data_IF_376050913419
#
_entry.id   IF_376050913419
#
_cell.length_a   1.000
_cell.length_b   1.000
_cell.length_c   1.000
_cell.angle_alpha   90.00
_cell.angle_beta   90.00
_cell.angle_gamma   90.00
#
_symmetry.space_group_name_H-M   'P 1'
#
loop_
_entity.id
_entity.type
_entity.pdbx_description
1 polymer ?
#
# COMPACT_ATOMS: atom_id res chain seq x y z
N UNK A 1 -4.03 4.61 -0.62
CA UNK A 1 -3.79 5.61 0.72
C UNK A 1 -5.12 5.43 0.89
N UNK A 2 -5.78 6.78 1.77
CA UNK A 2 -6.75 7.11 2.19
C UNK A 2 -8.06 7.60 1.38
N UNK A 3 -6.91 8.91 0.52
CA UNK A 3 -7.92 9.34 -0.06
C UNK A 3 -8.07 8.59 -1.15
N UNK A 4 -7.31 7.48 -1.96
CA UNK A 4 -7.62 6.47 -2.97
C UNK A 4 -9.29 5.76 -2.56
N UNK A 5 -8.74 5.22 -1.08
CA UNK A 5 -10.06 4.58 -0.78
C UNK A 5 -11.18 5.18 -0.91
N UNK A 6 -11.12 6.01 -0.01
CA UNK A 6 -11.81 7.47 0.18
C UNK A 6 -13.15 7.59 -1.05
N UNK A 7 -12.32 7.77 -1.95
CA UNK A 7 -12.78 8.09 -3.66
C UNK A 7 -13.17 6.92 -4.54
N UNK A 8 -12.47 5.79 -4.17
CA UNK A 8 -13.09 4.30 -5.16
C UNK A 8 -13.93 3.51 -4.31
N UNK A 9 -14.13 4.12 -3.24
CA UNK A 9 -15.38 3.23 -2.55
C UNK A 9 -16.56 3.59 -3.27
N UNK A 10 -17.12 5.11 -3.32
CA UNK A 10 -18.51 5.22 -3.86
C UNK A 10 -18.22 4.78 -5.47
N UNK A 11 -17.31 4.83 -6.31
CA UNK A 11 -17.39 4.54 -7.99
C UNK A 11 -18.00 2.54 -7.81
N UNK A 12 -17.00 1.81 -6.57
CA UNK A 12 -17.09 0.99 -6.60
C UNK A 12 -18.89 0.41 -6.23
N UNK A 13 -19.53 1.03 -5.17
CA UNK A 13 -20.85 1.09 -4.79
C UNK A 13 -21.84 0.92 -6.20
N UNK A 14 -21.68 2.16 -7.16
CA UNK A 14 -22.15 2.62 -7.72
C UNK A 14 -22.45 1.87 -9.20
N UNK A 15 -21.26 0.95 -9.08
CA UNK A 15 -20.43 0.23 -10.24
C UNK A 15 -19.98 -0.98 -10.75
N UNK A 16 -20.09 -1.99 -9.29
CA UNK A 16 -19.90 -3.06 -9.14
C UNK A 16 -19.19 -3.73 -10.09
N UNK A 17 -19.68 -3.97 -11.45
CA UNK A 17 -19.56 -4.93 -12.83
C UNK A 17 -18.42 -4.25 -13.44
N UNK A 18 -18.19 -2.56 -13.27
CA UNK A 18 -16.63 -2.22 -13.94
C UNK A 18 -15.75 -2.63 -13.42
N UNK A 19 -15.87 -2.82 -12.18
CA UNK A 19 -14.54 -3.65 -11.03
C UNK A 19 -14.67 -5.10 -11.46
N UNK A 20 -15.59 -5.61 -11.63
CA UNK A 20 -15.21 -6.67 -12.30
C UNK A 20 -15.05 -7.27 -13.38
N UNK A 21 -14.82 -6.50 -14.47
CA UNK A 21 -14.26 -6.90 -15.59
C UNK A 21 -12.76 -6.27 -15.35
N UNK A 22 -12.42 -5.64 -14.10
CA UNK A 22 -10.89 -5.68 -13.92
C UNK A 22 -9.75 -6.79 -13.90
N UNK A 23 -9.48 -7.57 -14.79
CA UNK A 23 -8.49 -8.65 -14.07
C UNK A 23 -8.08 -8.73 -12.68
N UNK A 24 -7.36 -7.70 -12.25
CA UNK A 24 -6.69 -7.55 -11.42
C UNK A 24 -7.50 -7.39 -10.22
N UNK A 25 -8.61 -6.73 -9.93
CA UNK A 25 -9.70 -6.86 -8.99
C UNK A 25 -10.28 -7.93 -9.07
N UNK A 26 -10.92 -8.80 -10.28
CA UNK A 26 -11.44 -10.54 -10.10
C UNK A 26 -10.75 -11.06 -9.64
N UNK A 27 -9.66 -11.15 -10.05
CA UNK A 27 -7.91 -12.08 -9.66
C UNK A 27 -7.79 -12.07 -7.90
N UNK A 28 -8.40 -10.70 -7.16
CA UNK A 28 -7.76 -10.28 -6.25
C UNK A 28 -6.51 -9.77 -6.07
N UNK A 29 -6.06 -8.94 -7.17
CA UNK A 29 -4.82 -8.98 -7.29
C UNK A 29 -4.72 -7.43 -7.08
N UNK A 30 -4.97 -6.80 -5.80
CA UNK A 30 -5.38 -5.02 -5.44
C UNK A 30 -4.79 -5.19 -4.10
N UNK A 31 -3.44 -4.10 -3.96
CA UNK A 31 -2.01 -3.98 -3.11
C UNK A 31 -2.79 -2.24 -2.72
N UNK A 32 -2.21 -2.44 -1.60
CA UNK A 32 -2.30 -0.98 -0.41
C UNK A 32 -0.91 -0.80 -0.72
N UNK A 33 -0.37 0.32 -0.80
CA UNK A 33 1.01 1.56 -0.50
C UNK A 33 0.45 2.59 0.18
N UNK A 34 1.91 3.13 0.83
CA UNK A 34 1.70 4.25 1.45
C UNK A 34 1.32 5.25 0.74
N UNK A 35 0.78 6.66 1.36
CA UNK A 35 0.78 8.04 0.20
C UNK A 35 2.24 8.26 0.52
N UNK A 36 3.13 8.87 -0.55
CA UNK A 36 4.00 9.64 -0.83
C UNK A 36 3.96 11.08 -1.05
N UNK A 37 2.90 11.33 -2.11
CA UNK A 37 3.00 12.69 -2.65
C UNK A 37 1.51 13.14 -2.26
N UNK A 38 1.78 14.75 -1.40
CA UNK A 38 0.11 15.30 -1.03
C UNK A 38 0.81 17.20 -1.25
N UNK A 39 1.45 17.61 -0.14
CA UNK A 39 2.08 18.90 -0.84
C UNK A 39 2.87 18.92 -1.16
N UNK A 40 4.15 18.23 -0.26
CA UNK A 40 5.85 17.42 -1.05
C UNK A 40 5.73 16.21 -0.82
N UNK A 41 6.79 15.87 -1.89
CA UNK A 41 7.21 14.17 -1.95
C UNK A 41 7.77 13.92 -0.96
N UNK A 42 7.30 13.12 0.03
CA UNK A 42 8.16 11.96 1.11
C UNK A 42 8.75 10.88 -0.20
N UNK A 43 10.53 11.36 0.27
CA UNK A 43 10.90 10.30 -0.85
C UNK A 43 11.38 8.80 -0.19
N UNK A 44 11.56 9.13 1.65
CA UNK A 44 11.79 8.25 2.21
C UNK A 44 10.31 7.04 1.69
N UNK A 45 8.94 7.31 1.84
CA UNK A 45 8.21 6.50 1.68
C UNK A 45 8.14 6.00 0.21
N UNK A 46 7.96 6.62 -1.16
CA UNK A 46 8.33 6.43 -2.39
C UNK A 46 9.44 5.13 -2.46
N UNK A 47 10.68 5.87 -1.62
CA UNK A 47 11.69 4.52 -2.06
C UNK A 47 10.95 2.98 -1.21
N UNK A 48 10.53 3.15 -0.18
CA UNK A 48 9.59 1.95 0.69
C UNK A 48 8.74 1.33 -0.09
N UNK A 49 7.46 2.36 -0.85
CA UNK A 49 6.83 1.94 -1.93
C UNK A 49 7.43 1.08 -3.08
N UNK A 50 8.60 1.67 -3.68
CA UNK A 50 9.32 1.30 -4.48
C UNK A 50 9.86 -0.44 -4.17
N UNK A 51 10.11 -0.98 -2.98
CA UNK A 51 10.79 -2.32 -2.54
C UNK A 51 9.60 -3.16 -2.11
N UNK A 52 8.12 -2.10 -1.91
CA UNK A 52 7.16 -3.50 -1.75
C UNK A 52 6.52 -3.60 -3.45
N UNK A 53 6.53 -2.40 -4.16
CA UNK A 53 5.75 -3.02 -5.76
C UNK A 53 7.06 -4.28 -5.79
N UNK A 54 8.63 -4.21 -5.92
CA UNK A 54 9.10 -4.55 -6.90
C UNK A 54 9.26 -6.05 -5.55
N UNK A 55 8.69 -6.23 -4.48
CA UNK A 55 8.54 -7.82 -3.68
C UNK A 55 6.91 -8.44 -4.41
N UNK A 56 6.50 -7.42 -4.44
CA UNK A 56 4.62 -7.88 -5.61
C UNK A 56 4.95 -8.25 -6.42
N UNK A 57 5.43 -7.97 -7.77
CA UNK A 57 5.81 -8.12 -8.73
C UNK A 57 6.93 -9.21 -9.13
N UNK A 58 7.93 -9.29 -8.57
CA UNK A 58 8.98 -10.43 -8.38
C UNK A 58 9.23 -11.20 -7.07
N UNK A 59 8.39 -11.91 -6.52
CA UNK A 59 8.22 -12.49 -5.02
C UNK A 59 9.59 -13.02 -5.08
N UNK A 60 9.89 -14.11 -5.83
CA UNK A 60 10.95 -14.84 -5.37
C UNK A 60 12.59 -14.23 -5.56
N UNK A 61 12.31 -12.93 -6.32
CA UNK A 61 13.83 -12.29 -6.02
C UNK A 61 14.19 -11.55 -5.01
N UNK A 62 12.62 -10.99 -4.13
CA UNK A 62 12.83 -10.50 -3.31
C UNK A 62 12.10 -11.08 -1.78
N UNK A 63 12.31 -12.29 -1.60
CA UNK A 63 12.20 -13.30 -0.62
C UNK A 63 11.83 -13.12 0.85
N UNK A 64 13.62 -12.37 0.55
CA UNK A 64 14.31 -12.12 1.85
C UNK A 64 13.97 -10.75 2.17
N UNK A 65 13.10 -9.89 1.95
CA UNK A 65 12.76 -8.91 2.01
C UNK A 65 11.51 -9.04 3.32
N UNK A 66 11.99 -7.84 3.91
CA UNK A 66 10.64 -8.10 5.11
C UNK A 66 10.14 -6.52 5.01
N UNK A 67 9.35 -6.21 4.54
CA UNK A 67 8.89 -4.33 3.99
C UNK A 67 8.78 -3.61 5.66
N UNK A 68 8.35 -4.33 6.71
CA UNK A 68 8.48 -4.10 8.21
C UNK A 68 9.99 -3.31 8.51
N UNK A 69 10.37 -4.06 8.27
CA UNK A 69 12.33 -3.90 8.52
C UNK A 69 13.10 -2.96 7.44
N UNK A 70 12.23 -3.28 6.41
CA UNK A 70 12.70 -1.95 5.11
C UNK A 70 12.17 -0.68 5.51
N UNK A 71 11.47 -0.73 6.05
CA UNK A 71 10.52 0.23 6.66
C UNK A 71 11.40 1.35 7.38
N UNK A 72 11.82 0.44 8.44
CA UNK A 72 12.39 0.83 9.72
C UNK A 72 13.59 0.98 9.08
N UNK A 73 14.47 0.61 7.89
CA UNK A 73 16.08 0.64 7.69
C UNK A 73 15.68 2.23 7.16
N UNK A 74 14.93 2.29 6.38
CA UNK A 74 15.01 3.45 5.19
C UNK A 74 14.11 4.76 6.28
N UNK A 75 13.53 4.67 7.16
CA UNK A 75 13.18 5.91 7.99
C UNK A 75 14.04 5.86 9.16
N UNK A 76 15.19 5.14 9.55
CA UNK A 76 16.58 5.53 10.16
C UNK A 76 17.48 6.15 9.51
N UNK A 77 17.39 5.93 8.28
CA UNK A 77 18.60 6.47 7.46
C UNK A 77 18.38 7.71 6.76
N UNK A 78 17.08 8.14 6.64
CA UNK A 78 16.16 9.27 6.19
C UNK A 78 16.02 10.56 7.72
N UNK A 79 15.37 9.96 8.26
CA UNK A 79 14.70 10.75 9.69
C UNK A 79 15.40 10.29 11.24
N UNK A 80 16.55 9.41 10.98
CA UNK A 80 17.16 8.99 12.52
C UNK A 80 16.77 8.19 13.19
N UNK A 81 15.50 7.45 12.99
CA UNK A 81 14.40 6.94 14.11
C UNK A 81 13.43 5.91 13.27
N UNK A 82 13.70 4.30 13.82
CA UNK A 82 13.04 3.11 12.91
C UNK A 82 11.00 3.83 13.36
N UNK A 83 10.05 3.88 12.34
CA UNK A 83 8.93 4.17 12.15
C UNK A 83 7.75 3.68 11.63
N UNK A 84 8.13 2.11 11.42
CA UNK A 84 7.53 1.04 10.96
C UNK A 84 5.71 1.00 11.73
N UNK A 85 6.17 0.96 13.42
CA UNK A 85 5.01 1.05 14.28
C UNK A 85 3.96 1.91 14.08
N UNK A 86 4.74 3.02 14.10
CA UNK A 86 3.96 4.96 13.98
C UNK A 86 3.21 4.79 12.44
N UNK A 87 4.11 4.25 11.15
CA UNK A 87 3.40 4.65 10.30
C UNK A 87 2.63 3.54 9.98
N UNK A 88 2.24 2.23 10.05
CA UNK A 88 1.43 0.92 9.68
C UNK A 88 0.11 1.30 10.99
N UNK A 89 0.46 1.60 11.96
CA UNK A 89 -0.98 1.79 13.13
C UNK A 89 -1.69 3.65 13.20
N UNK A 90 -1.14 4.24 12.23
CA UNK A 90 -1.72 5.48 11.73
C UNK A 90 -2.94 5.10 10.71
N UNK A 91 -4.50 6.03 11.38
CA UNK A 91 -5.50 5.08 11.18
C UNK A 91 -6.02 5.20 9.51
N UNK A 92 -5.07 6.13 8.72
CA UNK A 92 -5.10 6.16 7.63
C UNK A 92 -4.16 5.54 6.81
N UNK A 93 -3.85 4.75 7.22
CA UNK A 93 -2.53 3.55 6.68
C UNK A 93 -3.16 2.73 6.25
N UNK A 94 -4.74 1.97 7.54
CA UNK A 94 -5.05 0.82 6.66
C UNK A 94 -4.18 -0.45 6.87
N UNK A 95 -3.22 -0.27 8.30
CA UNK A 95 -2.46 -1.14 8.66
C UNK A 95 -1.25 -1.53 7.90
N UNK A 96 -0.75 -0.55 6.65
CA UNK A 96 1.11 -0.51 6.44
C UNK A 96 -0.31 -1.04 4.81
N UNK A 97 1.23 -1.70 3.91
CA UNK A 97 1.17 -2.08 2.87
C UNK A 97 0.65 -4.13 3.06
N UNK A 98 -0.27 -3.93 2.09
CA UNK A 98 -0.89 -5.16 2.24
C UNK A 98 -1.64 -5.59 1.00
N UNK A 99 -1.89 -6.57 0.28
CA UNK A 99 -2.66 -7.18 -0.11
C UNK A 99 -4.59 -7.31 0.53
N UNK A 100 -5.27 -6.79 -0.48
CA UNK A 100 -6.66 -6.19 0.26
C UNK A 100 -7.16 -7.51 -0.56
N UNK A 101 -8.56 -8.07 0.34
CA UNK A 101 -9.46 -8.71 -0.22
C UNK A 101 -10.88 -8.01 -0.65
N UNK A 102 -10.35 -8.14 -2.27
CA UNK A 102 -11.41 -7.17 -3.38
C UNK A 102 -12.92 -7.46 -2.77
N UNK A 103 -13.39 -8.62 -2.47
CA UNK A 103 -14.69 -9.22 -2.37
C UNK A 103 -15.25 -8.11 -0.51
N UNK A 104 -14.60 -7.87 0.25
CA UNK A 104 -15.14 -7.60 1.33
C UNK A 104 -14.17 -5.55 1.99
N UNK A 105 -13.56 -5.69 1.06
CA UNK A 105 -12.72 -4.54 1.43
C UNK A 105 -13.73 -3.33 1.67
N UNK A 106 -14.73 -2.93 0.66
CA UNK A 106 -15.54 -1.83 0.50
C UNK A 106 -16.81 -1.92 1.50
N UNK A 107 -17.05 -3.41 2.00
CA UNK A 107 -18.42 -3.95 2.73
C UNK A 107 -18.77 -2.59 3.71
#
# INVERSE_FOLDING_TARGET
DAAAVKNIKPLYKNNPDMFNTCKAWHNNEVYLEMAYNAYYTNYEIALINTWYIAKTVYPELFKDVDIKEKTDEVTEAFLGKAMSDEIFSAPLSFGGYKKIDTATFFN
#
